data_IF_021881914383
#
_entry.id   IF_021881914383
#
_cell.length_a   1.000
_cell.length_b   1.000
_cell.length_c   1.000
_cell.angle_alpha   90.00
_cell.angle_beta   90.00
_cell.angle_gamma   90.00
#
_symmetry.space_group_name_H-M   'P 1'
#
loop_
_entity.id
_entity.type
_entity.pdbx_description
1 polymer ?
#
# COMPACT_ATOMS: atom_id res chain seq x y z
N UNK A 1 6.29 16.51 -3.73
CA UNK A 1 6.70 15.76 -4.36
C UNK A 1 6.63 15.82 -5.91
N UNK A 2 7.79 15.90 -6.58
CA UNK A 2 8.07 15.32 -7.99
C UNK A 2 8.22 13.73 -8.05
N UNK A 3 7.50 13.43 -9.38
CA UNK A 3 7.67 11.66 -9.29
C UNK A 3 8.49 11.70 -10.96
N UNK A 4 8.89 10.60 -10.97
CA UNK A 4 10.23 10.97 -11.96
C UNK A 4 10.01 9.11 -12.41
N UNK A 5 9.91 8.96 -13.55
CA UNK A 5 10.10 7.50 -14.13
C UNK A 5 11.44 7.30 -14.65
N UNK A 6 12.31 6.71 -13.88
CA UNK A 6 14.17 7.23 -14.41
C UNK A 6 14.64 8.28 -13.78
N UNK A 7 15.89 8.12 -14.22
CA UNK A 7 16.19 9.74 -13.92
C UNK A 7 17.21 10.50 -14.89
N UNK A 8 16.92 9.73 -16.08
CA UNK A 8 16.90 10.75 -17.40
C UNK A 8 15.93 12.25 -17.76
N UNK A 9 15.08 12.06 -16.85
CA UNK A 9 14.36 13.29 -17.13
C UNK A 9 15.31 14.83 -16.84
N UNK A 10 14.72 15.72 -17.49
CA UNK A 10 15.93 17.18 -17.22
C UNK A 10 15.38 17.46 -15.78
N UNK A 11 13.92 17.48 -15.21
CA UNK A 11 13.62 17.80 -13.94
C UNK A 11 14.05 17.16 -13.24
N UNK A 12 14.86 16.05 -12.77
CA UNK A 12 15.79 15.10 -11.85
C UNK A 12 16.93 16.73 -11.55
N UNK A 13 17.02 16.80 -9.99
CA UNK A 13 17.86 17.14 -9.60
C UNK A 13 19.32 16.73 -9.83
N UNK A 14 20.10 17.67 -10.51
CA UNK A 14 21.54 17.40 -10.75
C UNK A 14 22.46 17.14 -9.33
N UNK A 15 21.93 17.27 -8.23
CA UNK A 15 22.22 17.07 -6.73
C UNK A 15 21.13 16.44 -5.57
N UNK A 16 21.64 15.33 -5.09
CA UNK A 16 20.06 15.59 -3.63
C UNK A 16 21.24 14.57 -2.24
N UNK A 17 20.09 14.40 -2.06
CA UNK A 17 20.35 14.02 -0.40
C UNK A 17 19.22 12.57 -0.93
N UNK A 18 20.13 11.34 -1.00
CA UNK A 18 19.10 10.37 -1.52
C UNK A 18 18.50 9.31 0.01
N UNK A 19 18.12 8.17 -0.29
CA UNK A 19 17.38 7.00 0.34
C UNK A 19 16.90 6.47 -1.13
N UNK A 20 17.47 5.01 -0.61
CA UNK A 20 17.19 3.76 -1.36
C UNK A 20 16.57 2.68 -1.03
N UNK A 21 15.48 2.19 -1.41
CA UNK A 21 14.20 1.14 -0.86
C UNK A 21 13.35 0.82 -1.52
N UNK A 22 12.36 0.12 -0.75
CA UNK A 22 11.60 -1.07 -1.37
C UNK A 22 10.02 -0.27 -1.64
N UNK A 23 9.96 0.59 -0.32
CA UNK A 23 9.13 1.32 0.25
C UNK A 23 7.94 1.29 0.35
N UNK A 24 7.33 -0.50 0.50
CA UNK A 24 6.13 -0.78 0.55
C UNK A 24 5.84 -1.13 1.69
N UNK A 25 4.61 -0.20 1.55
CA UNK A 25 3.85 0.13 3.02
C UNK A 25 4.25 1.06 3.18
N UNK A 26 5.22 2.05 3.47
CA UNK A 26 5.89 3.01 4.26
C UNK A 26 5.55 3.28 5.25
N UNK A 27 6.12 2.00 6.55
CA UNK A 27 5.90 2.45 7.67
C UNK A 27 6.63 2.92 8.71
N UNK A 28 6.07 3.29 9.87
CA UNK A 28 6.95 4.34 10.67
C UNK A 28 8.31 4.36 10.31
N UNK A 29 9.08 3.10 10.28
CA UNK A 29 10.51 2.80 9.96
C UNK A 29 10.93 4.43 8.97
N UNK A 30 9.81 3.32 7.78
CA UNK A 30 10.75 4.21 6.39
C UNK A 30 9.97 6.13 6.98
N UNK A 31 9.02 6.40 7.55
CA UNK A 31 8.53 7.87 8.02
C UNK A 31 10.01 8.29 8.65
N UNK A 32 10.54 7.46 9.64
CA UNK A 32 11.64 8.08 10.98
C UNK A 32 12.51 8.10 9.65
N UNK A 33 12.96 7.23 8.67
CA UNK A 33 13.92 7.51 7.59
C UNK A 33 13.77 8.95 6.89
N UNK A 34 12.74 8.78 6.07
CA UNK A 34 12.71 10.12 5.39
C UNK A 34 13.29 11.48 6.14
N UNK A 35 11.95 11.35 7.38
CA UNK A 35 12.40 12.70 8.43
C UNK A 35 13.69 12.98 8.72
N UNK A 36 14.59 11.74 8.70
CA UNK A 36 15.90 12.13 8.62
C UNK A 36 16.65 12.71 7.76
N UNK A 37 15.96 12.23 6.22
CA UNK A 37 16.69 12.18 5.40
C UNK A 37 16.76 13.73 5.11
N UNK A 38 15.30 14.19 5.09
CA UNK A 38 14.86 15.65 5.09
C UNK A 38 15.92 16.44 5.52
N UNK A 39 16.00 16.13 7.01
CA UNK A 39 16.34 16.95 7.99
C UNK A 39 18.00 17.10 7.15
N UNK A 40 18.78 16.48 6.65
CA UNK A 40 19.87 15.82 6.50
C UNK A 40 19.63 16.57 5.01
N UNK A 41 18.99 16.86 4.09
CA UNK A 41 18.93 17.45 3.26
C UNK A 41 18.53 19.07 3.00
N UNK A 42 18.29 19.63 4.18
CA UNK A 42 17.46 20.88 4.12
C UNK A 42 19.35 21.36 4.52
N UNK A 43 19.86 20.69 5.42
CA UNK A 43 21.15 21.09 6.14
C UNK A 43 21.70 21.62 5.27
N UNK A 44 22.28 20.51 3.84
CA UNK A 44 22.53 20.17 3.22
C UNK A 44 22.73 21.36 1.93
N UNK A 45 21.80 22.06 1.99
CA UNK A 45 21.13 22.94 0.83
C UNK A 45 20.31 21.84 -0.52
N UNK A 46 20.11 20.63 -0.62
CA UNK A 46 19.90 19.95 -1.29
C UNK A 46 18.42 19.34 -1.30
N UNK A 47 17.85 18.73 -2.16
CA UNK A 47 16.57 18.32 -2.21
C UNK A 47 16.69 16.81 -1.52
N UNK A 48 15.42 16.19 -1.24
CA UNK A 48 15.65 15.23 -0.66
C UNK A 48 15.07 14.40 -1.76
N UNK A 49 15.81 13.01 -1.99
CA UNK A 49 15.24 11.75 -2.96
C UNK A 49 14.87 10.94 -2.46
N UNK A 50 13.86 9.89 -3.12
CA UNK A 50 13.42 8.39 -2.83
C UNK A 50 14.05 7.61 -4.07
N UNK A 51 15.10 6.58 -4.12
CA UNK A 51 15.07 5.54 -4.99
C UNK A 51 14.25 4.61 -4.99
N UNK A 52 12.82 4.34 -5.52
CA UNK A 52 12.78 3.17 -5.20
C UNK A 52 12.47 2.19 -7.34
N UNK A 53 11.87 1.07 -6.71
CA UNK A 53 11.80 -0.14 -8.05
C UNK A 53 9.82 -0.37 -8.05
N UNK A 54 9.77 -0.46 -9.63
CA UNK A 54 8.45 -1.14 -9.91
C UNK A 54 8.93 -1.87 -11.28
N UNK A 55 8.69 -3.00 -11.10
CA UNK A 55 7.92 -3.78 -10.61
C UNK A 55 8.60 -4.25 -8.91
N UNK A 56 8.48 -4.84 -7.92
CA UNK A 56 8.89 -4.80 -6.95
C UNK A 56 10.27 -6.06 -7.31
N UNK A 57 11.60 -6.17 -6.67
CA UNK A 57 12.29 -6.68 -7.21
C UNK A 57 11.95 -8.17 -6.68
N UNK A 58 11.62 -8.02 -6.03
CA UNK A 58 11.29 -10.05 -5.85
C UNK A 58 9.96 -10.46 -6.95
N UNK A 59 9.48 -9.47 -7.01
CA UNK A 59 8.11 -9.62 -7.93
C UNK A 59 9.06 -9.75 -9.37
N UNK A 60 10.00 -9.12 -9.52
CA UNK A 60 10.36 -9.30 -10.45
C UNK A 60 11.12 -10.68 -10.51
N UNK A 61 11.95 -11.25 -9.77
CA UNK A 61 12.93 -12.57 -9.25
C UNK A 61 11.88 -13.69 -9.92
N UNK A 62 10.46 -13.48 -9.00
CA UNK A 62 9.43 -14.50 -8.94
C UNK A 62 9.04 -14.91 -10.22
N UNK A 63 8.91 -14.11 -11.42
CA UNK A 63 8.07 -13.71 -12.75
C UNK A 63 9.07 -14.95 -13.30
N UNK A 64 10.81 -14.24 -13.17
CA UNK A 64 11.97 -14.86 -14.15
C UNK A 64 12.07 -16.21 -13.65
N UNK A 65 11.60 -16.84 -12.39
CA UNK A 65 12.09 -18.27 -12.01
C UNK A 65 10.86 -18.75 -12.25
N UNK A 66 9.63 -18.15 -12.63
CA UNK A 66 8.34 -18.71 -13.27
C UNK A 66 7.82 -19.41 -11.41
N UNK A 67 8.13 -19.00 -10.41
CA UNK A 67 7.28 -19.16 -9.35
C UNK A 67 6.71 -18.15 -8.38
N UNK A 68 5.40 -17.79 -8.89
CA UNK A 68 4.67 -16.10 -8.34
C UNK A 68 5.00 -16.65 -6.92
N UNK A 69 4.66 -17.65 -5.96
CA UNK A 69 4.50 -17.66 -4.79
C UNK A 69 6.20 -16.97 -4.25
N UNK A 70 6.97 -17.32 -4.53
CA UNK A 70 8.07 -16.29 -4.18
C UNK A 70 8.13 -14.88 -3.87
N UNK A 71 7.15 -14.33 -4.71
CA UNK A 71 6.45 -13.07 -4.72
C UNK A 71 6.09 -12.61 -3.17
N UNK A 72 6.37 -11.48 -2.63
CA UNK A 72 5.92 -11.14 -1.12
C UNK A 72 4.81 -10.38 -1.51
N UNK A 73 3.29 -10.85 -0.56
CA UNK A 73 2.21 -10.07 -0.96
C UNK A 73 2.73 -8.34 -0.17
N UNK A 74 1.92 -7.68 -1.40
CA UNK A 74 2.03 -6.48 -1.54
C UNK A 74 1.46 -5.43 -0.47
N UNK A 75 1.99 -4.50 0.27
CA UNK A 75 0.96 -4.42 1.11
C UNK A 75 1.16 -2.90 0.67
N UNK A 76 1.23 -2.00 -0.42
CA UNK A 76 0.24 -0.84 -1.01
C UNK A 76 0.73 -1.05 -2.39
N UNK A 77 -0.33 -0.41 -2.92
CA UNK A 77 -0.10 -0.15 -4.67
C UNK A 77 0.74 0.60 -5.02
N UNK A 78 1.51 0.92 -6.21
CA UNK A 78 2.29 2.19 -6.66
C UNK A 78 1.81 3.43 -6.20
N UNK A 79 0.78 3.56 -6.76
CA UNK A 79 -0.35 4.88 -6.26
C UNK A 79 -0.15 5.56 -5.08
N UNK A 80 -0.54 4.30 -3.75
CA UNK A 80 -0.65 4.67 -2.52
C UNK A 80 0.70 4.76 -1.54
N UNK A 81 2.04 3.98 -2.70
CA UNK A 81 3.36 4.31 -1.92
C UNK A 81 3.60 5.89 -2.25
N UNK A 82 3.72 6.31 -3.63
CA UNK A 82 3.68 7.30 -3.99
C UNK A 82 3.30 8.65 -3.23
N UNK A 83 1.57 8.42 -2.83
CA UNK A 83 1.25 8.76 -2.02
C UNK A 83 1.64 9.11 -0.57
N UNK A 84 1.66 8.21 0.06
CA UNK A 84 2.41 7.92 1.47
C UNK A 84 3.83 8.87 1.12
N UNK A 85 5.10 8.76 0.26
CA UNK A 85 5.97 9.34 0.22
C UNK A 85 5.69 10.87 -0.02
N UNK A 86 4.55 11.46 -0.23
CA UNK A 86 4.72 12.73 -0.40
C UNK A 86 4.26 13.29 0.96
N UNK A 87 2.75 12.26 1.64
CA UNK A 87 2.79 13.21 2.93
C UNK A 87 3.67 13.34 3.79
N UNK A 88 5.05 12.69 3.64
CA UNK A 88 6.35 12.67 4.25
C UNK A 88 7.41 13.73 3.95
N UNK A 89 6.81 14.73 2.87
CA UNK A 89 7.79 15.77 2.65
C UNK A 89 8.78 15.24 1.70
N UNK A 90 8.53 14.56 1.01
CA UNK A 90 9.95 14.45 0.16
C UNK A 90 9.77 15.26 -1.29
N UNK A 91 11.08 15.12 -1.87
CA UNK A 91 10.91 16.81 -2.63
C UNK A 91 10.92 15.75 -3.93
N UNK A 92 11.63 14.80 -4.15
CA UNK A 92 11.95 14.08 -5.41
C UNK A 92 11.63 12.25 -5.12
N UNK A 93 10.98 11.85 -6.19
CA UNK A 93 11.03 10.33 -6.13
C UNK A 93 11.10 10.07 -7.11
N UNK A 94 12.31 8.90 -7.75
CA UNK A 94 12.67 8.66 -8.51
C UNK A 94 11.92 6.53 -8.52
N UNK A 95 11.54 6.54 -9.68
CA UNK A 95 10.77 5.21 -9.71
C UNK A 95 11.48 4.48 -10.68
N UNK A 96 12.73 3.65 -10.13
CA UNK A 96 13.31 2.79 -11.18
C UNK A 96 12.47 1.47 -11.59
N UNK A 97 12.71 1.00 -13.44
CA UNK A 97 11.93 -0.26 -13.88
C UNK A 97 13.14 -1.15 -13.24
N UNK A 98 12.64 -1.88 -12.68
CA UNK A 98 13.32 -3.27 -12.45
C UNK A 98 13.60 -3.85 -12.89
N UNK A 99 13.99 -4.33 -13.89
CA UNK A 99 14.37 -4.85 -15.29
C UNK A 99 15.48 -6.32 -15.16
N UNK A 100 16.14 -6.53 -16.17
CA UNK A 100 17.33 -7.77 -16.28
C UNK A 100 18.08 -6.81 -16.42
N UNK A 101 18.43 -5.80 -16.86
CA UNK A 101 19.88 -4.54 -17.15
C UNK A 101 19.86 -4.07 -15.91
N UNK A 102 19.08 -3.65 -15.01
CA UNK A 102 18.92 -2.99 -13.45
C UNK A 102 19.44 -4.52 -12.55
N UNK A 103 19.12 -5.36 -12.46
CA UNK A 103 19.12 -6.80 -11.54
C UNK A 103 20.33 -7.16 -12.34
N UNK A 104 21.09 -7.12 -13.52
CA UNK A 104 22.56 -7.47 -13.70
C UNK A 104 23.33 -6.42 -13.37
N UNK A 105 23.38 -5.16 -12.87
CA UNK A 105 24.38 -4.30 -12.38
C UNK A 105 25.20 -5.06 -11.68
N UNK A 106 26.51 -4.69 -11.55
CA UNK A 106 27.39 -5.06 -10.15
C UNK A 106 27.26 -3.86 -9.15
N UNK A 107 27.85 -3.94 -8.23
CA UNK A 107 27.65 -2.95 -7.18
C UNK A 107 28.15 -1.78 -7.43
N UNK A 108 29.41 -1.78 -8.33
CA UNK A 108 30.39 -0.89 -8.51
C UNK A 108 29.36 -0.14 -9.53
N UNK A 109 29.03 -0.77 -10.72
CA UNK A 109 28.07 -0.19 -11.98
C UNK A 109 26.95 0.91 -11.45
N UNK A 110 25.87 -0.16 -10.56
CA UNK A 110 24.96 0.64 -9.95
C UNK A 110 25.68 2.45 -9.02
N UNK A 111 26.34 2.07 -7.99
CA UNK A 111 27.57 3.37 -7.78
C UNK A 111 27.62 4.64 -8.87
N UNK A 112 28.21 4.00 -10.22
CA UNK A 112 28.78 4.94 -11.37
C UNK A 112 27.64 5.31 -11.54
N UNK A 113 26.60 4.56 -12.56
CA UNK A 113 25.70 4.57 -13.33
C UNK A 113 24.39 5.58 -12.96
N UNK A 114 23.98 5.11 -11.60
CA UNK A 114 22.50 5.72 -10.85
C UNK A 114 23.13 6.71 -9.66
N UNK A 115 23.98 6.26 -8.62
CA UNK A 115 23.95 7.02 -7.88
C UNK A 115 25.14 8.78 -8.11
N UNK A 116 25.70 8.65 -9.16
CA UNK A 116 26.71 9.51 -9.52
C UNK A 116 26.65 9.99 -10.69
N UNK A 117 26.78 9.45 -11.91
CA UNK A 117 26.31 9.78 -13.48
C UNK A 117 24.92 10.34 -13.41
N UNK A 118 23.44 9.59 -12.43
CA UNK A 118 21.98 9.96 -13.05
C UNK A 118 21.75 10.55 -11.78
N UNK A 119 22.57 10.71 -10.14
CA UNK A 119 21.44 11.33 -9.66
C UNK A 119 22.04 12.55 -8.85
N UNK A 120 23.73 12.61 -8.95
CA UNK A 120 24.88 13.13 -8.61
C UNK A 120 24.37 13.13 -7.03
N UNK A 121 24.47 12.04 -6.72
CA UNK A 121 24.21 11.77 -5.19
C UNK A 121 25.40 12.58 -4.13
N UNK A 122 25.41 13.54 -3.46
CA UNK A 122 25.88 14.05 -2.12
C UNK A 122 25.86 13.21 -1.09
N UNK A 123 24.65 12.89 -0.31
CA UNK A 123 24.37 12.56 0.53
C UNK A 123 23.70 10.93 0.42
N UNK A 124 23.66 9.78 1.18
CA UNK A 124 22.68 8.39 0.75
C UNK A 124 22.95 8.16 2.71
N UNK A 125 21.12 8.01 2.88
CA UNK A 125 20.76 7.30 3.88
C UNK A 125 20.18 5.83 3.71
N UNK A 126 20.88 4.85 4.21
CA UNK A 126 20.31 3.63 4.01
C UNK A 126 19.98 2.88 5.17
N UNK A 127 18.94 1.75 5.29
CA UNK A 127 18.41 1.15 6.45
C UNK A 127 19.60 0.06 6.87
N UNK A 128 20.02 -0.65 7.91
CA UNK A 128 21.09 -1.94 8.47
C UNK A 128 21.28 -2.72 7.74
N UNK A 129 20.32 -2.98 7.14
CA UNK A 129 20.10 -4.56 6.44
C UNK A 129 20.17 -3.88 4.94
N UNK A 130 20.67 -2.93 4.39
CA UNK A 130 21.08 -2.90 3.14
C UNK A 130 22.02 -3.61 2.22
N UNK A 131 21.30 -3.96 1.13
CA UNK A 131 22.23 -4.47 -0.20
C UNK A 131 21.49 -4.03 -1.44
N UNK A 132 22.72 -3.98 -1.73
CA UNK A 132 22.49 -3.50 -3.38
C UNK A 132 23.42 -4.65 -4.43
N UNK A 133 23.33 -4.22 -5.98
CA UNK A 133 23.50 -4.62 -7.05
C UNK A 133 23.23 -6.28 -7.24
N UNK A 134 23.76 -6.86 -7.87
CA UNK A 134 23.92 -8.06 -8.70
C UNK A 134 24.16 -9.61 -7.96
N UNK A 135 22.95 -10.39 -7.40
CA UNK A 135 23.06 -11.43 -6.12
C UNK A 135 23.40 -10.66 -5.03
N UNK A 136 22.82 -9.39 -4.70
CA UNK A 136 23.13 -8.17 -3.58
C UNK A 136 24.23 -8.51 -2.87
N UNK A 137 25.47 -8.00 -3.83
CA UNK A 137 26.93 -8.39 -3.58
C UNK A 137 27.32 -7.24 -2.73
N UNK A 138 26.68 -6.25 -3.09
CA UNK A 138 27.20 -4.61 -2.20
C UNK A 138 26.58 -4.35 -0.91
N UNK A 139 27.42 -3.66 -0.18
CA UNK A 139 26.94 -3.86 1.58
C UNK A 139 26.93 -2.21 1.48
N UNK A 140 26.80 -1.80 2.80
CA UNK A 140 26.93 0.05 3.43
C UNK A 140 28.39 -0.42 3.70
N UNK A 141 29.31 -1.04 3.70
CA UNK A 141 30.72 -0.74 3.88
C UNK A 141 31.24 0.00 2.31
N UNK A 142 31.23 -0.71 1.28
CA UNK A 142 31.20 -0.90 0.17
C UNK A 142 30.63 0.75 -0.51
N UNK A 143 29.80 0.62 -0.01
CA UNK A 143 28.85 2.04 -0.10
C UNK A 143 29.56 3.38 0.30
N UNK A 144 30.12 3.53 1.60
CA UNK A 144 30.68 3.99 2.27
C UNK A 144 31.89 4.43 1.79
N UNK A 145 33.33 3.54 1.64
CA UNK A 145 34.46 2.98 0.23
C UNK A 145 34.28 4.05 -0.81
N UNK A 146 32.59 3.81 -1.35
CA UNK A 146 32.77 4.91 -2.92
C UNK A 146 32.69 6.41 -2.16
N UNK A 147 31.60 6.35 -1.19
CA UNK A 147 31.05 7.82 -0.59
C UNK A 147 32.75 8.53 -0.62
N UNK A 148 33.18 8.13 0.29
CA UNK A 148 35.10 8.62 0.74
C UNK A 148 35.32 8.65 -0.93
N UNK A 149 35.51 7.65 -1.89
CA UNK A 149 36.55 8.10 -3.30
C UNK A 149 35.60 8.90 -4.33
N UNK A 150 34.33 8.88 -3.80
CA UNK A 150 33.75 10.01 -5.30
C UNK A 150 33.18 11.18 -4.60
N UNK A 151 32.97 11.67 -2.99
CA UNK A 151 32.78 12.96 -2.51
C UNK A 151 31.49 12.87 -1.86
N UNK A 152 30.87 12.00 -1.56
CA UNK A 152 29.29 12.11 -1.07
C UNK A 152 29.69 11.46 0.40
N UNK A 153 28.73 11.62 1.30
CA UNK A 153 28.29 11.17 2.38
C UNK A 153 27.66 10.05 2.50
N UNK A 154 27.73 8.99 3.35
CA UNK A 154 27.12 7.67 3.61
C UNK A 154 26.59 7.96 5.47
N UNK A 155 25.42 7.52 5.57
CA UNK A 155 24.65 7.40 6.74
C UNK A 155 24.21 5.92 6.78
N UNK A 156 23.93 5.62 7.80
CA UNK A 156 22.99 3.96 8.53
C UNK A 156 22.42 4.24 9.75
N UNK A 157 20.80 3.82 8.95
CA UNK A 157 19.96 3.87 10.30
C UNK A 157 19.82 2.70 10.96
N UNK A 158 19.95 3.01 12.14
CA UNK A 158 19.33 1.45 12.77
C UNK A 158 18.18 0.94 12.70
N UNK A 159 17.51 -0.05 13.26
CA UNK A 159 16.43 -0.10 13.05
C UNK A 159 15.33 0.42 13.71
N UNK A 160 14.00 0.47 13.58
CA UNK A 160 13.26 1.29 14.56
C UNK A 160 11.90 0.45 15.06
N UNK A 161 11.90 0.79 16.02
CA UNK A 161 11.12 -0.20 17.20
C UNK A 161 9.69 0.84 17.64
N UNK A 162 8.82 0.27 17.55
CA UNK A 162 7.20 0.88 18.15
C UNK A 162 6.96 0.41 19.23
N UNK A 163 6.79 0.67 20.63
CA UNK A 163 6.02 -0.63 21.75
C UNK A 163 7.20 -1.30 21.48
N UNK A 164 8.39 -1.37 21.78
CA UNK A 164 9.18 -2.74 21.52
C UNK A 164 9.25 -3.76 20.98
N UNK A 165 8.44 -3.52 19.24
CA UNK A 165 7.83 -4.38 18.21
C UNK A 165 9.14 -3.89 16.96
N UNK A 166 9.92 -4.70 16.12
CA UNK A 166 10.60 -3.84 15.38
C UNK A 166 9.83 -3.64 14.19
N UNK A 167 9.83 -2.34 13.58
CA UNK A 167 9.21 -1.67 12.58
C UNK A 167 9.52 -2.57 10.79
N UNK A 168 8.95 -3.47 10.31
CA UNK A 168 9.43 -3.62 9.24
C UNK A 168 8.14 -4.00 8.70
N UNK A 169 8.71 -3.92 7.00
CA UNK A 169 7.48 -4.82 5.60
C UNK A 169 6.76 -6.22 6.53
N UNK A 170 7.64 -7.06 7.13
CA UNK A 170 7.29 -8.37 7.41
C UNK A 170 6.39 -8.07 8.15
N UNK A 171 6.71 -7.45 9.47
CA UNK A 171 6.14 -7.37 10.28
C UNK A 171 4.30 -6.98 10.06
N UNK A 172 4.61 -5.80 9.24
CA UNK A 172 3.34 -5.39 8.63
C UNK A 172 2.51 -6.26 7.88
N UNK A 173 2.80 -7.39 7.12
CA UNK A 173 2.26 -8.45 6.28
C UNK A 173 1.75 -9.11 7.34
N UNK A 174 2.65 -9.74 8.44
CA UNK A 174 2.46 -10.73 9.36
C UNK A 174 0.85 -10.39 10.47
N UNK A 175 0.80 -8.98 10.41
CA UNK A 175 -0.36 -8.24 11.04
C UNK A 175 -1.56 -8.46 9.96
N UNK A 176 -1.35 -7.91 8.95
CA UNK A 176 -2.16 -8.17 7.82
C UNK A 176 -2.62 -9.39 7.76
N UNK A 177 -1.74 -10.50 7.76
CA UNK A 177 -2.48 -12.04 7.62
C UNK A 177 -3.16 -12.62 8.28
N UNK A 178 -2.89 -11.90 9.78
CA UNK A 178 -3.64 -12.20 10.99
C UNK A 178 -4.70 -11.68 10.93
N UNK A 179 -4.98 -10.36 10.65
CA UNK A 179 -6.24 -9.44 10.48
C UNK A 179 -5.97 -8.59 11.87
N UNK A 180 -4.83 -8.45 12.68
CA UNK A 180 -4.33 -7.69 13.47
C UNK A 180 -4.57 -6.26 13.39
N UNK A 181 -5.71 -5.14 13.49
CA UNK A 181 -5.47 -4.09 12.28
C UNK A 181 -5.18 -3.16 13.11
N UNK A 182 -5.15 -3.65 14.34
CA UNK A 182 -4.65 -2.53 15.77
C UNK A 182 -2.97 -2.15 15.56
N UNK A 183 -2.27 -3.81 15.04
CA UNK A 183 -0.97 -3.52 15.55
C UNK A 183 -0.55 -3.19 13.55
N UNK A 184 -1.39 -3.11 12.91
CA UNK A 184 -0.87 -2.56 11.25
C UNK A 184 -1.21 -1.75 11.37
N UNK A 185 -1.45 -0.39 12.43
CA UNK A 185 -2.34 0.70 12.79
C UNK A 185 -0.90 1.58 13.24
N UNK A 186 -0.23 0.57 14.08
CA UNK A 186 0.55 0.99 15.12
C UNK A 186 1.82 1.06 14.42
N UNK A 187 2.27 -0.11 13.51
CA UNK A 187 3.22 -0.37 13.06
C UNK A 187 3.20 0.83 11.46
N UNK A 188 2.36 1.23 10.86
CA UNK A 188 2.13 2.12 9.49
C UNK A 188 2.04 3.33 9.98
N UNK A 189 1.16 3.96 11.21
CA UNK A 189 1.64 4.99 11.48
C UNK A 189 -0.19 5.86 11.24
N UNK A 190 -0.90 5.39 10.78
CA UNK A 190 -1.99 5.23 10.26
C UNK A 190 -3.41 3.73 9.72
N UNK A 191 -4.44 3.90 9.75
CA UNK A 191 -5.13 2.99 8.99
C UNK A 191 -4.25 2.59 8.12
N UNK A 192 -4.60 1.32 7.60
CA UNK A 192 -4.16 0.72 6.20
C UNK A 192 -5.27 0.78 5.21
N UNK A 193 -4.96 1.11 4.04
CA UNK A 193 -5.69 1.59 3.15
C UNK A 193 -5.49 1.13 1.84
N UNK A 194 -6.55 0.85 0.85
CA UNK A 194 -6.00 0.45 -0.58
C UNK A 194 -6.78 1.71 -1.26
N UNK A 195 -6.31 2.53 -2.23
CA UNK A 195 -6.54 3.37 -3.39
C UNK A 195 -6.58 2.70 -4.82
N UNK A 196 -8.09 3.15 -5.81
CA UNK A 196 -8.48 2.83 -6.73
C UNK A 196 -9.35 3.06 -7.86
N UNK A 197 -8.98 3.28 -8.73
CA UNK A 197 -10.19 3.18 -9.76
C UNK A 197 -11.64 1.89 -9.21
N UNK A 198 -13.03 2.88 -9.24
CA UNK A 198 -13.96 2.22 -9.16
C UNK A 198 -14.29 1.97 -10.39
N UNK A 199 -14.56 0.26 -10.83
CA UNK A 199 -14.63 0.12 -12.05
C UNK A 199 -15.94 -0.91 -12.12
N UNK A 200 -16.71 -1.04 -13.39
CA UNK A 200 -17.96 -2.11 -13.34
C UNK A 200 -17.57 -3.67 -12.74
N UNK A 201 -18.67 -4.11 -11.77
CA UNK A 201 -18.57 -5.60 -11.16
C UNK A 201 -19.36 -5.81 -12.39
N UNK A 202 -19.50 -7.70 -11.98
CA UNK A 202 -20.62 -8.69 -12.46
C UNK A 202 -21.84 -8.01 -12.65
N UNK A 203 -22.43 -7.04 -11.12
CA UNK A 203 -23.74 -6.35 -10.92
C UNK A 203 -24.49 -7.08 -10.17
N UNK A 204 -23.90 -8.89 -9.40
CA UNK A 204 -24.56 -9.92 -9.35
C UNK A 204 -25.23 -9.04 -7.52
N UNK A 205 -24.10 -8.37 -7.50
CA UNK A 205 -24.71 -7.20 -5.87
C UNK A 205 -26.52 -7.01 -5.80
N UNK A 206 -26.62 -6.27 -7.23
CA UNK A 206 -27.65 -5.63 -7.60
C UNK A 206 -28.80 -7.08 -7.60
N UNK A 207 -28.34 -7.53 -8.40
CA UNK A 207 -29.68 -8.82 -8.86
C UNK A 207 -30.12 -9.72 -7.34
N UNK A 208 -28.87 -9.54 -6.92
CA UNK A 208 -29.41 -10.79 -5.02
C UNK A 208 -29.87 -9.72 -4.04
N UNK A 209 -30.01 -8.18 -3.62
CA UNK A 209 -30.32 -7.86 -3.23
C UNK A 209 -32.22 -7.19 -3.59
N UNK A 210 -32.45 -7.09 -5.25
CA UNK A 210 -33.64 -7.16 -5.62
C UNK A 210 -35.04 -8.03 -5.32
N UNK A 211 -34.48 -9.08 -4.90
CA UNK A 211 -35.09 -10.51 -4.22
C UNK A 211 -35.73 -10.05 -3.02
N UNK A 212 -35.20 -9.18 -2.14
CA UNK A 212 -35.42 -9.20 -0.77
C UNK A 212 -36.48 -7.79 -0.60
N UNK A 213 -37.42 -8.04 0.26
CA UNK A 213 -38.69 -7.39 0.56
C UNK A 213 -38.38 -6.41 1.39
N UNK A 214 -38.78 -4.85 0.58
CA UNK A 214 -38.58 -3.67 0.91
C UNK A 214 -37.28 -2.87 0.46
N UNK A 215 -36.35 -3.25 -0.51
CA UNK A 215 -35.09 -2.75 -0.75
C UNK A 215 -34.90 -2.97 -2.75
N UNK A 216 -35.41 -1.67 -2.72
CA UNK A 216 -35.76 -1.44 -4.33
C UNK A 216 -34.16 -1.53 -5.17
N UNK A 217 -32.88 -1.10 -4.40
CA UNK A 217 -31.57 -0.42 -4.76
C UNK A 217 -30.57 -2.05 -4.75
N UNK A 218 -30.76 -3.05 -4.22
CA UNK A 218 -29.69 -4.06 -4.31
C UNK A 218 -28.84 -3.54 -3.37
N UNK A 219 -27.33 -4.32 -3.30
CA UNK A 219 -25.92 -4.14 -2.65
C UNK A 219 -25.19 -3.60 -4.05
N UNK A 220 -25.15 -2.40 -3.46
CA UNK A 220 -24.23 -1.27 -4.38
C UNK A 220 -22.91 -1.73 -3.94
N UNK A 221 -22.04 -2.42 -5.03
CA UNK A 221 -21.08 -2.34 -4.75
C UNK A 221 -19.82 -1.92 -5.74
N UNK A 222 -18.80 -0.94 -4.97
CA UNK A 222 -17.50 -0.57 -5.51
C UNK A 222 -16.46 -1.67 -5.73
N UNK A 223 -16.16 -1.72 -7.26
CA UNK A 223 -15.13 -2.51 -7.27
C UNK A 223 -13.69 -1.98 -7.81
N UNK A 224 -12.64 -2.50 -6.91
CA UNK A 224 -11.48 -2.20 -7.15
C UNK A 224 -10.36 -3.13 -7.55
N UNK A 225 -9.54 -3.08 -8.63
CA UNK A 225 -9.25 -4.10 -9.29
C UNK A 225 -7.28 -3.74 -8.96
N UNK A 226 -7.05 -4.52 -8.49
CA UNK A 226 -5.32 -4.48 -8.56
C UNK A 226 -4.68 -5.62 -9.46
N UNK A 227 -3.34 -5.34 -9.90
CA UNK A 227 -2.34 -6.08 -10.44
C UNK A 227 -1.86 -7.05 -9.71
N UNK A 228 -1.47 -6.73 -8.39
CA UNK A 228 -0.86 -8.07 -7.37
C UNK A 228 -1.20 -9.13 -7.56
N UNK A 229 -0.39 -10.19 -7.50
CA UNK A 229 -0.58 -11.41 -7.27
C UNK A 229 -1.33 -12.06 -6.03
N UNK A 230 -0.46 -11.60 -4.88
CA UNK A 230 -1.17 -12.00 -3.45
C UNK A 230 -1.57 -11.02 -2.61
N UNK A 231 -2.40 -10.80 -2.02
CA UNK A 231 -2.72 -9.22 -1.54
C UNK A 231 -1.81 -9.84 0.29
N UNK A 232 -2.11 -8.63 0.41
CA UNK A 232 -1.53 -8.62 2.21
C UNK A 232 -2.23 -8.94 3.26
N UNK A 233 -3.44 -8.62 2.45
CA UNK A 233 -4.71 -8.99 3.79
C UNK A 233 -5.73 -9.90 2.51
N UNK A 234 -6.42 -10.22 3.38
CA UNK A 234 -7.39 -11.22 2.98
C UNK A 234 -8.77 -11.23 4.11
N UNK A 235 -10.40 -11.29 3.67
CA UNK A 235 -11.48 -11.48 3.98
C UNK A 235 -12.21 -10.63 4.41
N UNK A 236 -13.24 -10.98 4.84
CA UNK A 236 -14.34 -9.53 5.24
C UNK A 236 -13.97 -8.13 6.56
N UNK A 237 -13.81 -7.06 6.47
CA UNK A 237 -13.45 -5.90 6.73
C UNK A 237 -14.67 -5.11 6.95
N UNK A 238 -14.82 -3.92 8.09
CA UNK A 238 -15.17 -3.10 8.54
C UNK A 238 -14.56 -1.45 7.58
N UNK A 239 -14.79 -1.10 6.93
CA UNK A 239 -14.42 0.00 6.39
C UNK A 239 -14.53 1.12 6.03
N UNK A 240 -14.05 2.49 5.89
CA UNK A 240 -13.71 3.76 5.71
C UNK A 240 -13.82 3.93 4.21
N UNK A 241 -14.52 4.53 3.29
CA UNK A 241 -14.50 4.85 1.62
C UNK A 241 -14.43 6.52 1.58
N UNK A 242 -13.67 7.14 1.18
CA UNK A 242 -13.33 7.96 0.88
C UNK A 242 -12.73 8.24 -0.57
N UNK A 243 -13.20 9.64 -1.17
CA UNK A 243 -13.10 10.46 -2.28
C UNK A 243 -14.77 10.32 -3.03
N UNK A 244 -15.90 9.96 -1.96
CA UNK A 244 -17.02 9.74 -2.88
C UNK A 244 -18.26 10.96 -2.53
N UNK A 245 -17.53 11.46 -1.07
CA UNK A 245 -18.62 12.61 -0.31
C UNK A 245 -17.99 13.54 0.38
N UNK A 246 -17.62 14.35 0.60
CA UNK A 246 -17.18 15.37 2.09
C UNK A 246 -16.47 14.52 3.27
N UNK A 247 -17.63 14.05 3.79
CA UNK A 247 -16.98 12.49 4.78
C UNK A 247 -17.11 11.17 4.29
N UNK A 248 -15.86 10.81 5.25
CA UNK A 248 -15.85 9.35 4.48
C UNK A 248 -17.04 8.29 4.79
N UNK A 249 -17.53 7.09 4.14
CA UNK A 249 -18.72 6.33 4.29
C UNK A 249 -18.40 4.93 4.70
N UNK A 250 -19.00 4.84 6.13
CA UNK A 250 -19.03 3.71 6.33
C UNK A 250 -19.51 2.25 5.52
N UNK A 251 -18.65 1.14 5.66
CA UNK A 251 -18.91 0.40 4.41
C UNK A 251 -18.58 -1.37 5.03
N UNK A 252 -18.84 -2.08 4.50
CA UNK A 252 -17.89 -3.72 4.50
C UNK A 252 -17.05 -3.68 3.01
N UNK A 253 -16.33 -4.44 3.07
CA UNK A 253 -15.52 -4.75 1.96
C UNK A 253 -14.98 -6.30 1.96
N UNK A 254 -14.79 -6.82 0.91
CA UNK A 254 -14.28 -8.24 0.88
C UNK A 254 -13.01 -7.89 0.12
N UNK A 255 -12.12 -8.41 0.35
CA UNK A 255 -10.76 -8.25 -0.08
C UNK A 255 -10.06 -9.53 -0.45
N UNK A 256 -10.51 -10.14 -1.29
CA UNK A 256 -9.66 -11.29 -1.83
C UNK A 256 -9.39 -12.12 -2.95
N UNK A 257 -9.41 -13.33 -3.66
CA UNK A 257 -8.79 -13.64 -4.97
C UNK A 257 -9.95 -14.19 -5.59
N UNK A 258 -10.11 -13.34 -6.27
CA UNK A 258 -11.84 -13.91 -7.23
C UNK A 258 -11.20 -15.62 -7.56
N UNK A 259 -11.98 -16.23 -7.73
CA UNK A 259 -12.20 -17.88 -7.92
C UNK A 259 -12.86 -17.96 -9.28
N UNK A 260 -11.85 -18.29 -10.58
CA UNK A 260 -12.68 -18.59 -11.26
C UNK A 260 -13.39 -19.57 -11.82
N UNK A 261 -14.65 -19.65 -12.04
CA UNK A 261 -15.89 -20.55 -12.19
C UNK A 261 -15.92 -20.57 -13.83
N UNK A 262 -15.13 -19.97 -14.41
CA UNK A 262 -14.86 -20.69 -15.88
C UNK A 262 -13.23 -20.46 -16.03
N UNK A 263 -12.78 -21.40 -17.09
CA UNK A 263 -11.81 -21.40 -17.61
C UNK A 263 -11.18 -20.35 -18.60
N UNK A 264 -12.51 -19.91 -18.76
CA UNK A 264 -12.02 -18.96 -20.02
C UNK A 264 -12.23 -17.59 -18.98
N UNK A 265 -12.34 -17.22 -17.91
CA UNK A 265 -12.46 -15.87 -17.25
C UNK A 265 -11.29 -15.37 -17.18
N UNK A 266 -10.85 -14.05 -17.67
CA UNK A 266 -9.40 -13.64 -17.92
C UNK A 266 -9.19 -12.90 -16.86
N UNK A 267 -10.24 -12.52 -16.00
CA UNK A 267 -10.33 -11.80 -13.92
C UNK A 267 -9.72 -13.18 -13.50
N UNK A 268 -9.67 -14.48 -13.33
CA UNK A 268 -9.59 -15.14 -12.94
C UNK A 268 -8.26 -15.31 -12.24
N UNK A 269 -8.18 -15.74 -10.70
CA UNK A 269 -6.90 -15.12 -10.08
C UNK A 269 -6.51 -13.69 -9.05
N UNK A 270 -7.54 -13.03 -10.15
CA UNK A 270 -6.88 -11.22 -10.06
C UNK A 270 -7.68 -10.82 -8.29
N UNK A 271 -6.87 -10.06 -7.94
CA UNK A 271 -6.80 -9.28 -6.60
C UNK A 271 -8.29 -8.08 -6.93
N UNK A 272 -9.34 -8.48 -5.86
CA UNK A 272 -10.40 -7.51 -5.91
C UNK A 272 -10.99 -7.15 -4.53
N UNK A 273 -11.00 -6.01 -4.52
CA UNK A 273 -11.44 -5.47 -2.86
C UNK A 273 -12.93 -4.90 -3.88
N UNK A 274 -14.14 -5.51 -3.01
CA UNK A 274 -15.97 -5.41 -3.23
C UNK A 274 -15.83 -5.04 -2.13
N UNK A 275 -16.31 -3.39 -2.08
CA UNK A 275 -16.80 -2.81 -1.25
C UNK A 275 -18.64 -2.47 -1.06
N UNK A 276 -19.19 -2.31 -0.22
CA UNK A 276 -20.38 -2.02 0.38
C UNK A 276 -20.43 -0.74 1.04
N UNK A 277 -20.93 0.33 0.35
CA UNK A 277 -21.44 1.53 1.64
C UNK A 277 -22.70 1.38 2.17
N UNK A 278 -22.27 1.46 3.58
CA UNK A 278 -23.76 1.19 4.43
C UNK A 278 -24.83 1.96 4.37
N UNK A 279 -24.57 3.16 3.59
CA UNK A 279 -25.27 4.40 3.71
C UNK A 279 -24.55 5.16 2.51
N UNK A 280 -25.64 4.93 1.24
CA UNK A 280 -25.31 5.57 -0.36
C UNK A 280 -25.73 6.67 -0.32
N UNK A 281 -24.83 7.56 -0.39
CA UNK A 281 -25.34 9.20 -0.91
C UNK A 281 -26.08 8.88 -1.80
N UNK A 282 -27.28 9.78 -1.75
CA UNK A 282 -28.61 10.09 -3.16
C UNK A 282 -28.30 10.93 -4.13
N UNK A 283 -27.29 12.03 -3.73
CA UNK A 283 -26.74 12.45 -4.83
C UNK A 283 -25.94 11.91 -6.20
N UNK A 284 -25.06 10.75 -5.42
CA UNK A 284 -24.32 10.14 -6.57
C UNK A 284 -25.00 9.32 -7.73
N UNK A 285 -26.13 9.23 -7.36
CA UNK A 285 -27.10 8.19 -7.83
C UNK A 285 -26.38 6.88 -8.27
N UNK A 286 -26.74 5.56 -8.91
CA UNK A 286 -26.69 4.65 -9.21
C UNK A 286 -25.50 4.74 -10.09
N UNK A 287 -24.57 5.20 -11.03
CA UNK A 287 -23.31 5.16 -11.91
C UNK A 287 -22.50 6.43 -11.10
N UNK A 288 -22.17 7.57 -9.96
CA UNK A 288 -21.66 8.07 -9.85
C UNK A 288 -20.50 8.08 -9.15
N UNK A 289 -20.20 6.81 -8.82
CA UNK A 289 -18.96 6.29 -8.59
C UNK A 289 -17.96 5.46 -9.31
N UNK A 290 -18.64 5.21 -10.49
CA UNK A 290 -17.00 4.77 -11.61
C UNK A 290 -16.72 5.72 -11.96
N UNK A 291 -15.09 5.32 -12.10
CA UNK A 291 -14.33 5.81 -12.48
C UNK A 291 -13.37 7.00 -11.30
N UNK A 292 -14.24 7.22 -10.67
CA UNK A 292 -13.61 7.76 -9.42
C UNK A 292 -12.37 7.26 -9.14
N UNK A 293 -11.43 8.18 -7.54
CA UNK A 293 -10.10 7.34 -7.59
C UNK A 293 -11.64 7.24 -6.07
N UNK A 294 -11.35 6.22 -5.46
CA UNK A 294 -11.59 6.01 -3.72
C UNK A 294 -10.53 5.45 -3.21
N UNK A 295 -10.26 5.78 -2.12
CA UNK A 295 -9.41 5.34 -0.82
C UNK A 295 -10.55 4.34 0.01
N UNK A 296 -10.02 3.16 0.24
CA UNK A 296 -10.55 2.11 1.24
C UNK A 296 -9.61 1.89 2.56
N UNK A 297 -9.97 2.44 3.48
CA UNK A 297 -9.61 2.09 5.28
C UNK A 297 -10.15 0.79 5.43
N UNK A 298 -9.28 -0.16 6.13
CA UNK A 298 -9.61 -1.68 6.47
C UNK A 298 -9.42 -0.86 8.00
N UNK A 299 -10.35 -0.93 8.95
CA UNK A 299 -10.43 -1.12 9.94
C UNK A 299 -10.44 -1.93 11.07
N UNK A 300 -11.27 -2.96 10.50
CA UNK A 300 -11.27 -4.31 11.46
C UNK A 300 -12.04 -5.43 10.81
N UNK A 301 -11.28 -6.26 11.00
CA UNK A 301 -11.73 -7.65 10.38
C UNK A 301 -12.43 -8.54 11.31
N UNK A 302 -14.07 -8.38 10.13
CA UNK A 302 -14.67 -9.38 10.70
C UNK A 302 -14.62 -10.92 10.70
N UNK A 303 -14.18 -11.47 9.38
CA UNK A 303 -13.84 -12.99 9.66
C UNK A 303 -13.20 -13.09 8.66
N UNK A 304 -13.09 -14.17 8.15
CA UNK A 304 -12.11 -14.69 6.58
C UNK A 304 -13.42 -14.99 5.56
N UNK A 305 -13.01 -15.09 3.98
CA UNK A 305 -13.81 -15.13 3.15
C UNK A 305 -14.66 -17.17 3.49
N UNK A 306 -15.92 -16.21 3.41
CA UNK A 306 -16.55 -17.82 3.51
C UNK A 306 -16.91 -18.47 1.96
N UNK A 307 -17.06 -19.61 2.04
CA UNK A 307 -17.43 -20.71 1.11
C UNK A 307 -19.17 -20.91 1.03
N UNK A 308 -20.08 -20.32 0.58
CA UNK A 308 -21.51 -20.31 0.48
C UNK A 308 -21.97 -21.35 -0.34
N UNK A 309 -22.96 -22.03 -0.37
CA UNK A 309 -23.36 -23.58 -0.77
C UNK A 309 -24.90 -23.28 -1.94
N UNK A 310 -25.31 -22.64 -1.78
CA UNK A 310 -26.23 -21.11 -2.14
C UNK A 310 -26.42 -20.07 -2.01
N UNK A 311 -27.76 -19.65 -3.58
CA UNK A 311 -27.43 -17.92 -3.33
C UNK A 311 -28.64 -17.34 -2.10
N UNK A 312 -29.30 -18.15 -1.27
CA UNK A 312 -29.75 -17.51 -0.21
C UNK A 312 -29.07 -17.63 1.06
N UNK A 313 -27.74 -18.75 1.16
CA UNK A 313 -26.94 -18.50 2.36
C UNK A 313 -25.55 -17.34 1.86
N UNK A 314 -25.67 -17.17 0.86
CA UNK A 314 -24.55 -16.24 0.29
C UNK A 314 -25.46 -14.52 0.52
N UNK A 315 -26.70 -14.50 0.20
CA UNK A 315 -27.46 -13.42 0.66
C UNK A 315 -27.69 -13.19 2.46
N UNK A 316 -27.59 -13.90 2.83
CA UNK A 316 -27.96 -14.02 4.00
C UNK A 316 -26.72 -13.71 4.86
N UNK A 317 -24.92 -14.24 4.00
CA UNK A 317 -23.27 -14.05 4.98
C UNK A 317 -23.72 -12.22 4.51
N UNK A 318 -23.51 -12.00 3.19
CA UNK A 318 -24.00 -10.69 2.83
C UNK A 318 -24.45 -9.38 3.93
N UNK A 319 -25.84 -9.99 4.25
CA UNK A 319 -26.78 -9.42 5.24
C UNK A 319 -26.04 -9.30 6.54
N UNK A 320 -25.29 -10.48 7.08
CA UNK A 320 -24.98 -10.06 8.30
C UNK A 320 -23.70 -9.56 8.58
N UNK A 321 -23.03 -9.72 7.36
CA UNK A 321 -21.47 -8.98 7.06
C UNK A 321 -22.07 -7.39 7.61
N UNK A 322 -22.75 -6.42 6.84
CA UNK A 322 -23.14 -5.80 6.84
C UNK A 322 -23.84 -5.16 7.81
N UNK A 323 -24.20 -6.10 8.88
CA UNK A 323 -25.27 -5.78 10.22
C UNK A 323 -24.14 -5.66 11.19
N UNK A 324 -23.05 -6.70 11.45
CA UNK A 324 -21.69 -7.03 11.76
C UNK A 324 -20.60 -5.69 11.67
N UNK A 325 -20.42 -4.95 10.46
CA UNK A 325 -20.51 -3.97 9.87
C UNK A 325 -20.43 -2.75 10.82
N UNK A 326 -22.43 -1.87 10.67
CA UNK A 326 -22.71 -1.58 11.33
C UNK A 326 -22.54 -1.32 12.92
N UNK A 327 -22.76 -2.81 13.88
CA UNK A 327 -22.48 -2.76 15.00
C UNK A 327 -20.95 -2.23 15.76
N UNK A 328 -19.79 -2.51 14.80
CA UNK A 328 -18.55 -1.89 14.64
C UNK A 328 -18.83 -0.95 14.74
N UNK A 329 -19.26 0.19 13.94
CA UNK A 329 -19.16 1.59 13.79
C UNK A 329 -20.00 2.48 15.08
N UNK A 330 -21.41 1.33 15.38
CA UNK A 330 -21.98 1.80 16.60
C UNK A 330 -21.05 2.01 18.03
N UNK A 331 -20.85 0.85 17.88
CA UNK A 331 -19.43 0.80 19.17
C UNK A 331 -18.23 1.56 19.33
N UNK A 332 -17.53 2.03 17.93
CA UNK A 332 -16.50 2.57 17.81
C UNK A 332 -17.05 4.37 18.48
N UNK A 333 -18.04 4.81 18.23
CA UNK A 333 -18.63 6.11 18.23
C UNK A 333 -18.62 5.79 19.72
N UNK A 334 -19.40 5.23 20.33
CA UNK A 334 -20.05 5.20 21.68
C UNK A 334 -18.71 5.37 22.40
N UNK A 335 -17.78 4.77 22.74
CA UNK A 335 -16.12 4.74 22.80
C UNK A 335 -15.77 6.12 22.50
N UNK A 336 -16.04 6.77 21.79
CA UNK A 336 -15.38 8.11 21.46
C UNK A 336 -15.92 9.22 22.17
N UNK A 337 -17.09 9.20 21.94
CA UNK A 337 -18.46 10.12 23.26
C UNK A 337 -17.89 9.47 24.16
N UNK A 338 -17.52 8.66 24.93
CA UNK A 338 -16.71 7.95 26.43
C UNK A 338 -15.72 8.93 26.88
N UNK A 339 -14.56 8.90 25.95
CA UNK A 339 -13.31 9.29 26.32
C UNK A 339 -13.64 11.03 25.87
N UNK A 340 -14.18 11.28 25.13
CA UNK A 340 -14.59 12.71 25.17
C UNK A 340 -15.13 13.32 26.41
N UNK A 341 -15.59 12.74 26.91
CA UNK A 341 -16.41 13.02 28.10
C UNK A 341 -15.56 13.06 29.73
N UNK A 342 -14.96 12.01 29.73
CA UNK A 342 -13.64 12.02 30.54
C UNK A 342 -12.59 12.96 30.37
N UNK A 343 -12.33 13.57 29.26
CA UNK A 343 -11.33 14.38 29.37
C UNK A 343 -11.68 15.87 29.40
N UNK A 344 -13.17 15.69 29.61
CA UNK A 344 -13.46 17.07 30.28
C UNK A 344 -14.35 17.42 31.68
N UNK A 345 -13.74 16.26 32.37
CA UNK A 345 -14.04 16.31 34.13
C UNK A 345 -12.38 16.16 34.66
#
# INVERSE_FOLDING_TARGET
>A
MQIFQGFRHPGVAGACALTIGNFDGVHRGHQAMLALLNTEARHRGLPSCVLTFEPHPRDYFAGVARRPELAPARIATLRDKLSELAACDVDQTIVLPFDARLAAQSPEQFIRQVLLDGLGVRYVLVGDDFRFGAKRAGDYAMLDAAGAQHGFDVARMNSYEVHGLRVSSSAVREALVQGRMADVQALLGRPYAISGHVVHGRKLGRALGATAPGREDGFRTLNLRFKHWKPAASGIFAVLVHGLSERPLPGVANLGVRPSLDANDVNAGRVLLETHCLDWPAELGAEGAYGKIVRVELLHKLHDELRYTSLEALTAGIAKDRDDARAFFASTHAETHRQTTRDRI
#
